data_IF_283637003552
#
_entry.id   IF_283637003552
#
_cell.length_a   1.000
_cell.length_b   1.000
_cell.length_c   1.000
_cell.angle_alpha   90.00
_cell.angle_beta   90.00
_cell.angle_gamma   90.00
#
_symmetry.space_group_name_H-M   'P 1'
#
loop_
_entity.id
_entity.type
_entity.pdbx_description
1 polymer ?
#
# COMPACT_ATOMS: atom_id res chain seq x y z
N UNK A 1 -45.18 10.19 58.49
CA UNK A 1 -44.35 11.28 59.58
C UNK A 1 -42.72 10.22 59.73
N UNK A 2 -41.86 9.39 58.84
CA UNK A 2 -41.16 8.87 58.97
C UNK A 2 -40.09 9.41 57.88
N UNK A 3 -39.13 10.12 57.73
CA UNK A 3 -38.14 10.70 57.12
C UNK A 3 -36.86 11.44 57.53
N UNK A 4 -36.95 11.48 58.94
CA UNK A 4 -35.58 11.82 59.42
C UNK A 4 -34.36 10.58 60.21
N UNK A 5 -35.16 9.46 60.72
CA UNK A 5 -34.14 8.57 61.27
C UNK A 5 -33.18 7.84 60.35
N UNK A 6 -33.42 7.63 58.75
CA UNK A 6 -32.31 7.42 58.11
C UNK A 6 -31.16 8.06 57.36
N UNK A 7 -31.30 9.16 57.92
CA UNK A 7 -29.85 10.26 57.17
C UNK A 7 -28.81 10.32 58.18
N UNK A 8 -29.03 9.98 59.91
CA UNK A 8 -28.24 10.15 60.42
C UNK A 8 -27.35 8.65 60.63
N UNK A 9 -28.00 7.47 60.19
CA UNK A 9 -27.36 6.31 59.98
C UNK A 9 -26.64 6.01 58.52
N UNK A 10 -27.03 6.47 57.77
CA UNK A 10 -26.54 6.62 56.49
C UNK A 10 -24.90 7.48 56.59
N UNK A 11 -25.29 8.90 57.16
CA UNK A 11 -23.78 9.54 57.42
C UNK A 11 -23.00 8.68 58.66
N UNK A 12 -23.25 7.87 59.41
CA UNK A 12 -23.12 7.16 60.48
C UNK A 12 -21.78 5.72 59.26
N UNK A 13 -22.44 5.63 58.69
CA UNK A 13 -21.75 4.56 58.12
C UNK A 13 -20.60 5.23 56.49
N UNK A 14 -21.14 6.13 56.14
CA UNK A 14 -20.27 7.34 54.99
C UNK A 14 -18.38 7.72 55.81
N UNK A 15 -19.01 7.62 57.14
CA UNK A 15 -17.95 8.62 58.08
C UNK A 15 -16.88 7.28 58.55
N UNK A 16 -17.58 5.62 58.30
CA UNK A 16 -17.43 4.55 59.15
C UNK A 16 -16.00 4.28 58.13
N UNK A 17 -16.57 4.22 56.90
CA UNK A 17 -15.86 3.76 55.66
C UNK A 17 -14.45 4.74 54.96
N UNK A 18 -14.83 5.83 55.39
CA UNK A 18 -13.70 7.09 55.30
C UNK A 18 -12.83 7.28 56.58
N UNK A 19 -12.93 6.74 57.25
CA UNK A 19 -12.24 6.49 58.70
C UNK A 19 -10.82 5.04 58.28
N UNK A 20 -11.82 3.97 58.10
CA UNK A 20 -10.64 2.69 57.22
C UNK A 20 -9.94 3.05 55.95
N UNK A 21 -10.05 3.95 54.88
CA UNK A 21 -9.66 4.31 53.96
C UNK A 21 -8.55 5.45 54.67
N UNK A 22 -8.29 5.81 55.41
CA UNK A 22 -7.27 6.65 56.03
C UNK A 22 -6.08 6.32 56.74
N UNK A 23 -6.65 4.93 58.11
CA UNK A 23 -5.79 4.47 58.02
C UNK A 23 -5.35 3.67 57.64
N UNK A 24 -5.64 3.07 56.60
CA UNK A 24 -4.96 2.05 55.19
C UNK A 24 -3.58 3.16 54.57
N UNK A 25 -4.62 3.99 54.09
CA UNK A 25 -3.19 5.32 53.56
C UNK A 25 -2.41 5.53 54.35
N UNK A 26 -2.21 5.88 55.75
CA UNK A 26 -1.47 6.44 57.10
C UNK A 26 -0.84 5.22 56.98
N UNK A 27 -0.97 4.11 57.04
CA UNK A 27 -0.10 2.54 57.56
C UNK A 27 0.64 2.40 56.02
N UNK A 28 -0.03 3.13 54.91
CA UNK A 28 0.77 2.54 53.69
C UNK A 28 1.83 3.83 53.44
N UNK A 29 1.83 4.51 54.16
CA UNK A 29 2.88 5.48 54.05
C UNK A 29 4.12 5.56 55.20
N UNK A 30 3.45 5.06 56.33
CA UNK A 30 4.03 4.65 57.70
C UNK A 30 5.25 3.70 58.00
N UNK A 31 6.49 3.90 57.11
CA UNK A 31 7.41 3.25 57.57
C UNK A 31 7.86 1.43 57.34
N UNK A 32 7.94 1.00 55.80
CA UNK A 32 8.78 0.26 55.26
C UNK A 32 9.83 0.86 56.01
N UNK A 33 10.81 0.16 56.63
CA UNK A 33 12.39 0.49 57.00
C UNK A 33 12.87 0.57 55.49
N UNK A 34 13.95 1.84 55.35
CA UNK A 34 14.85 1.55 54.33
C UNK A 34 15.67 0.82 54.22
N UNK A 35 15.30 -0.40 53.89
CA UNK A 35 16.60 -1.56 54.30
C UNK A 35 17.57 -1.13 53.31
N UNK A 36 18.88 -0.78 53.68
CA UNK A 36 19.90 -0.51 53.35
C UNK A 36 19.78 -1.18 51.76
N UNK A 37 20.42 -0.23 50.91
CA UNK A 37 21.23 -0.18 50.11
C UNK A 37 22.03 -2.07 49.07
N UNK A 38 21.99 -2.10 48.38
CA UNK A 38 22.50 -3.17 47.49
C UNK A 38 23.01 -4.74 47.75
N UNK A 39 22.06 -5.20 48.74
CA UNK A 39 22.02 -6.33 48.88
C UNK A 39 21.69 -7.13 48.15
N UNK A 40 21.57 -7.39 46.42
CA UNK A 40 21.17 -8.36 45.68
C UNK A 40 20.53 -9.27 45.85
N UNK A 41 19.06 -9.39 46.29
CA UNK A 41 18.89 -10.68 46.91
C UNK A 41 19.27 -11.89 46.40
N UNK A 42 19.82 -13.18 46.97
CA UNK A 42 20.03 -13.98 46.91
C UNK A 42 18.68 -14.85 45.89
N UNK A 43 17.65 -14.62 46.22
CA UNK A 43 16.87 -15.01 45.68
C UNK A 43 17.07 -15.02 43.96
N UNK A 44 16.90 -13.51 43.89
CA UNK A 44 17.01 -12.82 42.38
C UNK A 44 18.37 -13.18 41.15
N UNK A 45 19.23 -13.67 42.43
CA UNK A 45 20.47 -14.69 41.87
C UNK A 45 20.38 -16.15 41.52
N UNK A 46 19.36 -16.85 42.21
CA UNK A 46 19.10 -17.88 42.09
C UNK A 46 18.05 -18.06 40.41
N UNK A 47 17.44 -16.91 40.42
CA UNK A 47 16.65 -17.05 38.89
C UNK A 47 17.72 -17.72 37.80
N UNK A 48 17.07 -18.65 37.36
CA UNK A 48 17.53 -19.31 36.02
C UNK A 48 17.52 -17.95 35.11
N UNK A 49 18.77 -17.42 34.37
CA UNK A 49 18.64 -16.63 33.80
C UNK A 49 18.14 -16.71 32.81
N UNK A 50 17.01 -15.41 31.94
CA UNK A 50 16.13 -15.01 31.45
C UNK A 50 16.76 -15.67 30.28
N UNK A 51 15.48 -16.12 29.20
CA UNK A 51 16.24 -17.14 28.10
C UNK A 51 16.74 -15.67 26.91
N UNK A 52 17.93 -15.91 26.61
CA UNK A 52 18.63 -15.34 25.86
C UNK A 52 18.14 -14.96 24.59
N UNK A 53 17.50 -14.02 24.04
CA UNK A 53 16.72 -13.72 22.61
C UNK A 53 17.56 -14.39 21.73
N UNK A 54 16.73 -15.61 21.18
CA UNK A 54 17.37 -16.43 20.44
C UNK A 54 17.68 -15.48 19.25
N UNK A 55 18.14 -15.04 18.71
CA UNK A 55 18.63 -13.99 17.47
C UNK A 55 18.11 -15.32 16.40
N UNK A 56 16.76 -14.55 15.72
CA UNK A 56 16.69 -15.08 13.99
C UNK A 56 17.28 -15.59 14.17
N UNK A 57 17.12 -16.72 13.39
CA UNK A 57 18.27 -17.77 11.93
C UNK A 57 18.57 -16.86 11.24
N UNK A 58 19.73 -16.71 10.82
CA UNK A 58 20.37 -15.67 9.63
C UNK A 58 20.06 -16.25 8.71
N UNK A 59 19.45 -16.93 8.33
CA UNK A 59 18.99 -17.51 7.02
C UNK A 59 17.82 -16.71 6.92
N UNK A 60 16.71 -16.80 7.35
CA UNK A 60 15.56 -15.96 7.79
C UNK A 60 15.69 -14.62 7.15
N UNK A 61 16.98 -13.95 7.61
CA UNK A 61 17.35 -12.37 7.24
C UNK A 61 17.63 -12.45 6.30
N UNK A 62 18.18 -13.47 5.36
CA UNK A 62 19.08 -13.60 3.82
C UNK A 62 17.50 -13.68 3.13
N UNK A 63 16.20 -14.49 3.53
CA UNK A 63 15.07 -14.72 2.77
C UNK A 63 14.35 -13.64 2.96
N UNK A 64 14.60 -12.81 3.88
CA UNK A 64 13.53 -11.80 3.95
C UNK A 64 13.75 -10.20 2.90
N UNK A 65 15.42 -10.51 3.28
CA UNK A 65 16.24 -9.11 1.82
C UNK A 65 16.17 -10.16 0.70
N UNK A 66 16.19 -11.00 0.49
CA UNK A 66 15.77 -11.72 -1.10
C UNK A 66 14.37 -11.51 -1.71
N UNK A 67 13.68 -11.90 -0.60
CA UNK A 67 11.75 -11.42 -0.81
C UNK A 67 11.65 -9.75 -1.02
N UNK A 68 12.10 -9.28 -0.06
CA UNK A 68 12.14 -7.77 -0.28
C UNK A 68 12.67 -7.12 -1.51
N UNK A 69 13.72 -7.34 -1.89
CA UNK A 69 14.30 -6.66 -3.04
C UNK A 69 13.50 -7.22 -4.32
N UNK A 70 13.24 -8.74 -4.11
CA UNK A 70 12.03 -9.49 -5.40
C UNK A 70 10.85 -8.05 -5.07
N UNK A 71 10.15 -7.78 -4.12
CA UNK A 71 9.29 -6.97 -4.11
C UNK A 71 9.42 -5.71 -4.78
N UNK A 72 10.40 -5.03 -4.58
CA UNK A 72 10.91 -3.62 -4.84
C UNK A 72 11.22 -3.50 -6.73
N UNK A 73 11.88 -4.43 -6.76
CA UNK A 73 11.77 -5.05 -8.37
C UNK A 73 10.65 -5.66 -9.06
N UNK A 74 9.79 -6.13 -8.47
CA UNK A 74 8.77 -6.10 -9.01
C UNK A 74 7.63 -4.41 -9.33
N UNK A 75 7.84 -3.34 -8.14
CA UNK A 75 7.18 -2.14 -8.10
C UNK A 75 8.20 -1.39 -8.76
N UNK A 76 8.93 -1.55 -9.55
CA UNK A 76 10.15 -0.75 -9.76
C UNK A 76 9.98 0.31 -11.55
N UNK A 77 8.67 -0.03 -11.52
CA UNK A 77 8.23 0.45 -13.07
C UNK A 77 7.31 1.93 -12.29
N UNK A 78 6.24 1.42 -11.78
CA UNK A 78 5.18 2.04 -11.11
C UNK A 78 6.13 2.70 -9.85
N UNK A 79 7.21 3.11 -9.59
CA UNK A 79 7.72 3.43 -8.60
C UNK A 79 8.41 4.48 -9.50
N UNK A 80 8.79 4.23 -10.81
CA UNK A 80 9.74 4.66 -11.64
C UNK A 80 8.32 5.99 -12.42
N UNK A 81 7.39 5.58 -12.61
CA UNK A 81 5.84 6.62 -13.08
C UNK A 81 5.75 6.96 -11.90
N UNK A 82 5.72 7.12 -10.60
CA UNK A 82 5.84 8.04 -9.35
C UNK A 82 6.52 9.24 -9.16
N UNK A 83 7.47 8.82 -9.72
CA UNK A 83 9.07 9.50 -10.08
C UNK A 83 8.84 10.75 -10.90
N UNK A 84 8.06 10.82 -12.10
CA UNK A 84 7.97 10.65 -13.41
C UNK A 84 7.91 12.47 -13.82
N UNK A 85 7.43 12.71 -14.36
CA UNK A 85 7.38 14.49 -14.65
C UNK A 85 5.60 14.15 -14.67
N UNK A 86 5.42 15.50 -13.78
CA UNK A 86 3.84 15.59 -13.18
C UNK A 86 3.00 16.77 -14.38
N UNK A 87 4.00 17.06 -15.01
CA UNK A 87 3.30 18.06 -16.37
C UNK A 87 3.03 16.65 -17.39
N UNK A 88 1.61 16.78 -17.98
CA UNK A 88 1.51 15.96 -19.42
C UNK A 88 2.16 16.44 -20.37
N UNK A 89 2.75 15.29 -21.30
CA UNK A 89 3.32 15.41 -22.45
C UNK A 89 2.06 15.28 -23.51
N UNK A 90 1.71 16.48 -23.91
CA UNK A 90 0.82 16.90 -24.77
C UNK A 90 1.37 15.55 -26.24
N UNK A 91 0.13 14.71 -26.39
CA UNK A 91 0.46 13.77 -27.97
C UNK A 91 -0.51 14.46 -29.05
N UNK A 92 -1.05 15.13 -28.67
CA UNK A 92 -1.77 16.00 -30.10
C UNK A 92 -3.22 14.75 -30.18
N UNK A 93 -3.85 15.02 -31.40
CA UNK A 93 -4.94 14.19 -32.16
C UNK A 93 -4.34 12.54 -32.16
N UNK A 94 -4.82 11.31 -31.60
CA UNK A 94 -4.75 10.19 -31.94
C UNK A 94 -4.87 9.81 -32.85
N UNK A 95 -5.69 10.44 -34.01
CA UNK A 95 -5.59 10.15 -35.21
C UNK A 95 -4.28 10.22 -35.83
N UNK A 96 -3.76 11.10 -35.88
CA UNK A 96 -1.77 11.61 -36.26
C UNK A 96 -0.71 11.31 -35.61
N UNK A 97 -1.60 10.16 -34.05
CA UNK A 97 -0.22 9.52 -33.12
C UNK A 97 0.82 8.63 -33.53
N UNK A 98 1.79 8.75 -34.01
CA UNK A 98 2.57 7.48 -34.39
C UNK A 98 2.94 7.12 -33.29
N UNK A 99 2.38 5.47 -32.39
CA UNK A 99 2.57 5.23 -31.31
C UNK A 99 4.05 4.82 -31.13
N UNK A 100 5.11 4.24 -31.94
CA UNK A 100 6.27 4.20 -32.30
C UNK A 100 6.70 5.21 -31.62
N UNK A 101 6.75 6.70 -31.44
CA UNK A 101 7.61 7.60 -30.90
C UNK A 101 7.03 7.55 -29.42
N UNK A 102 5.78 7.19 -29.04
CA UNK A 102 5.21 7.62 -27.21
C UNK A 102 6.34 6.71 -26.48
N UNK A 103 6.53 7.33 -25.92
CA UNK A 103 7.27 7.22 -24.45
C UNK A 103 6.34 5.84 -23.79
N UNK A 104 7.09 5.02 -23.00
CA UNK A 104 6.22 4.25 -22.19
C UNK A 104 6.48 4.92 -20.63
N UNK A 105 5.22 4.91 -19.70
CA UNK A 105 5.23 4.71 -18.60
C UNK A 105 5.70 6.39 -18.29
N UNK A 106 4.47 7.45 -18.86
CA UNK A 106 5.08 8.64 -19.12
C UNK A 106 3.54 9.10 -18.98
N UNK A 107 3.28 10.18 -18.33
CA UNK A 107 2.10 11.00 -18.17
C UNK A 107 1.89 11.88 -19.32
N UNK A 108 0.75 11.40 -20.05
CA UNK A 108 0.50 11.87 -21.07
C UNK A 108 -0.98 13.02 -21.54
N UNK A 109 -1.10 13.63 -21.90
CA UNK A 109 -2.86 14.44 -22.58
C UNK A 109 -2.57 14.12 -24.40
N UNK A 110 -4.06 13.45 -24.51
CA UNK A 110 -4.43 13.06 -25.57
C UNK A 110 -5.78 13.25 -26.01
N UNK A 111 -6.16 13.94 -27.42
CA UNK A 111 -7.25 13.93 -28.17
C UNK A 111 -7.76 12.89 -28.92
N UNK A 112 -8.55 12.51 -29.09
CA UNK A 112 -9.35 11.99 -29.99
C UNK A 112 -10.83 11.02 -29.32
N UNK A 113 -11.54 10.79 -30.18
CA UNK A 113 -13.22 10.27 -30.05
C UNK A 113 -12.95 8.64 -29.45
N UNK A 114 -13.52 7.89 -28.42
CA UNK A 114 -13.70 6.62 -28.57
C UNK A 114 -14.74 6.03 -29.16
N UNK A 115 -14.07 4.82 -29.79
CA UNK A 115 -15.00 3.81 -30.28
C UNK A 115 -16.01 2.79 -29.53
N UNK A 116 -17.11 3.26 -28.96
CA UNK A 116 -17.82 2.34 -27.83
C UNK A 116 -18.47 0.86 -28.45
N UNK A 117 -17.93 1.00 -29.90
CA UNK A 117 -18.75 -0.58 -30.61
C UNK A 117 -17.53 -1.75 -30.32
N UNK A 118 -16.14 -1.24 -30.12
CA UNK A 118 -15.16 -2.34 -29.37
C UNK A 118 -14.62 -2.12 -27.71
N UNK A 119 -16.10 -2.16 -27.04
CA UNK A 119 -15.50 -2.23 -25.84
C UNK A 119 -15.22 -3.43 -25.15
N UNK A 120 -14.09 -3.30 -24.28
CA UNK A 120 -13.66 -4.18 -23.26
C UNK A 120 -14.02 -4.32 -21.70
N UNK A 121 -14.67 -5.14 -20.88
CA UNK A 121 -14.87 -4.87 -20.14
C UNK A 121 -14.00 -5.77 -18.52
N UNK A 122 -13.20 -5.65 -17.94
CA UNK A 122 -12.82 -5.91 -17.39
C UNK A 122 -12.58 -5.88 -15.37
N UNK A 123 -12.35 -6.36 -15.09
CA UNK A 123 -12.18 -5.76 -13.13
C UNK A 123 -10.61 -6.19 -12.93
N UNK A 124 -10.03 -5.45 -12.01
CA UNK A 124 -9.22 -5.78 -11.81
C UNK A 124 -8.49 -6.82 -10.49
N UNK A 125 -7.69 -7.57 -10.35
CA UNK A 125 -8.17 -8.84 -9.29
C UNK A 125 -7.39 -7.76 -7.79
N UNK A 126 -7.10 -6.57 -8.20
CA UNK A 126 -6.58 -5.90 -6.40
C UNK A 126 -6.94 -4.45 -6.67
N UNK A 127 -8.13 -4.09 -7.58
CA UNK A 127 -8.78 -3.04 -7.64
C UNK A 127 -10.06 -2.96 -7.82
N UNK A 128 -11.18 -2.48 -6.78
CA UNK A 128 -12.32 -2.54 -6.82
C UNK A 128 -12.51 -1.75 -8.42
N UNK A 129 -13.52 -1.89 -8.60
CA UNK A 129 -14.38 -1.46 -9.53
C UNK A 129 -14.03 -2.19 -11.03
N UNK A 130 -15.06 -1.62 -12.04
CA UNK A 130 -14.65 -2.05 -13.56
C UNK A 130 -13.85 -1.24 -14.10
N UNK A 131 -13.33 -1.78 -15.35
CA UNK A 131 -12.56 -0.97 -16.04
C UNK A 131 -13.07 -1.43 -17.24
N UNK A 132 -13.39 -0.42 -18.30
CA UNK A 132 -13.40 -0.39 -20.03
C UNK A 132 -12.68 0.28 -20.74
N UNK A 133 -12.07 -0.46 -21.51
CA UNK A 133 -11.11 -0.29 -22.39
C UNK A 133 -11.47 -0.14 -23.97
N UNK A 134 -11.47 1.03 -24.74
CA UNK A 134 -11.75 1.17 -25.87
C UNK A 134 -11.06 1.52 -26.82
N UNK A 135 -10.60 1.35 -28.45
CA UNK A 135 -9.50 1.74 -29.19
C UNK A 135 -10.29 3.30 -29.38
N UNK A 136 -9.31 3.74 -30.12
CA UNK A 136 -9.78 5.76 -30.39
C UNK A 136 -10.22 5.44 -32.12
N UNK A 137 -11.25 6.24 -32.34
CA UNK A 137 -11.40 6.28 -33.83
C UNK A 137 -10.02 7.03 -34.88
N UNK A 138 -9.83 6.44 -35.69
CA UNK A 138 -8.74 6.58 -36.69
C UNK A 138 -7.55 5.89 -36.11
N UNK A 139 -7.30 5.57 -35.39
CA UNK A 139 -5.97 4.67 -35.06
C UNK A 139 -6.21 3.39 -33.60
N UNK A 140 -6.08 2.45 -34.75
CA UNK A 140 -6.29 1.25 -34.01
C UNK A 140 -5.61 0.93 -32.73
N UNK A 141 -4.00 1.31 -32.87
CA UNK A 141 -3.04 1.25 -32.04
C UNK A 141 -3.29 1.99 -30.33
N UNK A 142 -3.91 2.89 -30.49
CA UNK A 142 -4.28 3.87 -29.71
C UNK A 142 -5.31 3.36 -28.64
N UNK A 143 -5.06 3.04 -27.14
CA UNK A 143 -6.26 2.27 -26.54
C UNK A 143 -6.37 3.46 -25.33
N UNK A 144 -7.73 3.37 -24.49
CA UNK A 144 -8.19 4.39 -23.63
C UNK A 144 -8.73 3.17 -22.52
N UNK A 145 -8.22 3.31 -21.78
CA UNK A 145 -8.68 2.58 -20.37
C UNK A 145 -9.23 3.63 -19.42
N UNK A 146 -10.82 3.86 -19.03
CA UNK A 146 -11.57 4.65 -17.94
C UNK A 146 -11.85 3.41 -16.53
N UNK A 147 -11.64 3.88 -15.33
CA UNK A 147 -12.46 3.18 -14.20
C UNK A 147 -13.80 3.99 -14.27
N UNK A 148 -14.43 3.00 -14.21
CA UNK A 148 -16.17 3.01 -13.94
C UNK A 148 -16.90 2.22 -12.40
N UNK A 149 -16.97 3.19 -11.86
CA UNK A 149 -18.07 2.79 -10.47
C UNK A 149 -19.47 2.51 -10.96
N UNK A 150 -19.67 1.38 -10.53
CA UNK A 150 -21.26 1.29 -11.02
C UNK A 150 -21.76 1.38 -9.48
N UNK A 151 -22.21 2.59 -9.84
CA UNK A 151 -23.48 3.51 -8.69
C UNK A 151 -24.37 4.62 -9.72
N UNK A 152 -25.77 4.42 -9.62
CA UNK A 152 -26.84 4.97 -10.37
C UNK A 152 -26.91 6.48 -10.78
N UNK A 153 -26.02 6.96 -10.20
CA UNK A 153 -25.39 8.58 -10.57
C UNK A 153 -24.83 9.54 -11.32
N UNK A 154 -24.05 7.95 -12.20
CA UNK A 154 -22.89 8.30 -13.82
C UNK A 154 -24.12 8.03 -14.78
N UNK A 155 -25.30 7.77 -14.98
CA UNK A 155 -26.57 7.45 -16.21
C UNK A 155 -26.56 9.04 -16.81
N UNK A 156 -26.07 10.32 -16.58
CA UNK A 156 -25.93 11.48 -17.14
C UNK A 156 -24.41 11.56 -17.89
N UNK A 157 -23.36 11.66 -17.09
CA UNK A 157 -22.38 11.84 -17.52
C UNK A 157 -21.53 10.96 -18.66
N UNK A 158 -22.17 9.70 -18.52
CA UNK A 158 -21.69 8.04 -19.11
C UNK A 158 -21.73 8.78 -20.40
N UNK A 159 -23.03 9.75 -20.96
CA UNK A 159 -23.64 9.40 -22.45
C UNK A 159 -22.63 10.56 -22.99
N UNK A 160 -21.59 11.18 -23.03
CA UNK A 160 -20.54 11.70 -23.65
C UNK A 160 -19.26 11.22 -23.14
N UNK A 161 -18.68 10.42 -24.02
CA UNK A 161 -17.33 10.04 -23.71
C UNK A 161 -16.83 11.35 -24.12
N UNK A 162 -15.62 11.63 -22.84
CA UNK A 162 -14.59 12.98 -22.95
C UNK A 162 -14.01 12.72 -24.86
N UNK A 163 -13.52 14.39 -25.41
CA UNK A 163 -12.99 13.80 -26.69
C UNK A 163 -11.53 14.23 -25.76
N UNK A 164 -10.96 14.34 -24.83
CA UNK A 164 -9.61 14.45 -24.33
C UNK A 164 -9.33 13.57 -22.96
N UNK A 165 -8.41 13.03 -22.99
CA UNK A 165 -7.76 12.07 -21.86
C UNK A 165 -6.19 12.36 -21.48
N UNK A 166 -6.33 12.28 -20.58
CA UNK A 166 -5.08 13.25 -19.26
C UNK A 166 -4.79 12.17 -18.67
N UNK A 167 -3.79 11.01 -18.82
CA UNK A 167 -2.99 9.85 -17.82
C UNK A 167 -2.06 8.80 -18.35
N UNK A 168 -1.62 7.62 -17.78
CA UNK A 168 -0.34 6.97 -17.63
C UNK A 168 -0.48 5.92 -19.31
N UNK A 169 0.49 6.87 -20.00
CA UNK A 169 0.74 5.81 -21.31
C UNK A 169 1.44 4.32 -20.98
N UNK A 170 1.32 3.88 -21.76
CA UNK A 170 1.81 2.53 -21.29
C UNK A 170 2.12 1.77 -22.81
N UNK A 171 2.98 1.41 -23.24
CA UNK A 171 3.05 0.03 -24.43
C UNK A 171 2.61 -0.83 -23.84
N UNK A 172 1.78 -2.06 -24.58
CA UNK A 172 1.11 -3.03 -24.47
C UNK A 172 2.56 -4.01 -24.28
N UNK A 173 3.47 -3.86 -24.80
CA UNK A 173 4.31 -4.83 -25.03
C UNK A 173 5.51 -4.66 -23.79
N UNK A 174 4.96 -3.28 -22.91
CA UNK A 174 5.91 -2.91 -21.28
C UNK A 174 4.53 -3.15 -20.10
N UNK A 175 3.56 -3.47 -20.90
CA UNK A 175 2.27 -4.17 -19.68
C UNK A 175 2.90 -5.20 -18.89
N UNK A 176 3.51 -6.31 -19.22
CA UNK A 176 3.64 -7.41 -19.06
C UNK A 176 5.01 -7.01 -18.14
N UNK A 177 5.56 -5.91 -17.68
CA UNK A 177 6.52 -5.42 -17.30
C UNK A 177 6.10 -4.71 -15.86
N UNK A 178 4.95 -4.39 -16.05
CA UNK A 178 4.60 -3.90 -15.05
C UNK A 178 3.69 -4.38 -14.05
N UNK A 179 4.49 -4.82 -12.68
CA UNK A 179 4.12 -6.29 -11.97
C UNK A 179 2.51 -6.26 -12.17
N UNK A 180 2.08 -5.94 -10.88
CA UNK A 180 0.53 -5.99 -10.11
C UNK A 180 -0.11 -5.71 -11.52
N UNK A 181 -0.56 -4.62 -12.28
CA UNK A 181 -1.48 -4.58 -12.82
C UNK A 181 -1.31 -4.52 -14.19
N UNK A 182 -0.08 -5.02 -14.71
CA UNK A 182 0.19 -5.92 -16.44
C UNK A 182 -0.84 -7.86 -16.19
N UNK A 183 -1.17 -7.68 -15.38
CA UNK A 183 -1.68 -9.52 -15.18
C UNK A 183 -3.11 -9.29 -15.41
N UNK A 184 -3.69 -8.23 -15.99
CA UNK A 184 -4.81 -8.38 -15.94
C UNK A 184 -5.12 -8.37 -17.30
N UNK A 185 -4.09 -7.53 -18.12
CA UNK A 185 -3.65 -6.98 -19.74
C UNK A 185 -4.21 -8.39 -20.42
N UNK A 186 -3.34 -9.34 -19.78
CA UNK A 186 -2.76 -10.42 -20.63
C UNK A 186 -4.29 -11.48 -21.06
N UNK A 187 -5.54 -10.80 -20.03
CA UNK A 187 -6.44 -11.67 -20.28
C UNK A 187 -7.32 -10.94 -21.08
N UNK A 188 -7.24 -9.18 -21.17
CA UNK A 188 -7.85 -8.47 -21.92
C UNK A 188 -6.95 -8.21 -23.06
N UNK A 189 -6.12 -8.80 -23.73
CA UNK A 189 -5.37 -9.20 -24.98
C UNK A 189 -6.07 -10.46 -25.68
N UNK A 190 -6.04 -11.55 -24.94
CA UNK A 190 -6.63 -12.39 -25.32
C UNK A 190 -8.52 -12.44 -25.71
N UNK A 191 -8.93 -11.60 -24.88
CA UNK A 191 -10.42 -11.48 -25.34
C UNK A 191 -10.66 -10.53 -26.32
N UNK A 192 -9.85 -9.49 -26.46
CA UNK A 192 -9.80 -9.09 -27.60
C UNK A 192 -9.95 -9.36 -28.97
N UNK A 193 -8.67 -10.41 -29.24
CA UNK A 193 -8.24 -11.12 -30.07
C UNK A 193 -9.68 -11.90 -30.42
N UNK A 194 -10.25 -12.92 -29.50
CA UNK A 194 -11.11 -13.46 -29.96
C UNK A 194 -12.23 -13.17 -30.02
N UNK A 195 -12.21 -11.72 -29.48
CA UNK A 195 -14.08 -11.30 -29.65
C UNK A 195 -14.03 -10.17 -31.39
N UNK A 196 -12.82 -9.65 -31.58
CA UNK A 196 -12.91 -9.22 -32.43
C UNK A 196 -12.23 -9.57 -33.90
N UNK A 197 -11.78 -10.35 -34.12
CA UNK A 197 -10.81 -11.00 -34.86
C UNK A 197 -9.81 -10.60 -35.21
N UNK A 198 -8.96 -9.59 -34.70
CA UNK A 198 -8.10 -8.67 -34.78
C UNK A 198 -6.86 -8.50 -33.67
N UNK A 199 -5.77 -8.57 -33.99
CA UNK A 199 -4.82 -8.46 -32.85
C UNK A 199 -4.39 -6.94 -32.06
N UNK A 200 -3.89 -7.01 -30.78
CA UNK A 200 -3.58 -6.00 -30.23
C UNK A 200 -2.13 -6.25 -30.78
N UNK A 201 -1.48 -5.12 -31.52
CA UNK A 201 -0.19 -5.21 -31.26
C UNK A 201 0.78 -5.03 -30.71
N UNK A 202 1.70 -4.98 -30.14
CA UNK A 202 3.29 -5.09 -29.60
C UNK A 202 3.24 -3.22 -29.34
N UNK A 203 3.32 -2.76 -30.33
CA UNK A 203 3.47 -1.23 -30.19
C UNK A 203 2.17 -0.34 -29.96
N UNK A 204 1.31 -1.34 -29.62
CA UNK A 204 -0.37 -0.19 -29.14
C UNK A 204 0.24 0.49 -28.32
N UNK A 205 -0.06 1.72 -27.45
CA UNK A 205 -0.07 2.16 -26.46
C UNK A 205 -1.81 2.73 -25.75
N UNK A 206 -1.93 1.88 -24.16
CA UNK A 206 -2.96 2.14 -23.32
C UNK A 206 -2.60 3.26 -22.46
N UNK A 207 -3.51 4.26 -22.86
CA UNK A 207 -3.59 5.32 -21.96
C UNK A 207 -4.53 4.78 -20.41
N UNK A 208 -4.00 4.88 -19.39
CA UNK A 208 -4.91 4.75 -18.42
C UNK A 208 -5.45 6.15 -18.15
N UNK A 209 -6.84 6.39 -18.52
CA UNK A 209 -7.56 7.77 -17.76
C UNK A 209 -7.58 8.47 -16.54
N UNK A 210 -7.17 9.50 -15.69
CA UNK A 210 -7.39 9.89 -14.40
C UNK A 210 -5.94 9.35 -14.05
N UNK A 211 -4.80 8.82 -14.49
CA UNK A 211 -3.98 7.81 -13.70
C UNK A 211 -2.56 9.40 -13.51
N UNK A 212 -2.78 9.77 -12.72
CA UNK A 212 -1.54 10.68 -12.45
C UNK A 212 -0.48 10.33 -11.80
N UNK A 213 0.98 10.47 -11.86
CA UNK A 213 2.06 10.13 -11.22
C UNK A 213 1.66 9.93 -9.62
N UNK A 214 1.30 10.97 -9.08
CA UNK A 214 0.90 11.56 -7.78
C UNK A 214 -0.17 9.99 -7.38
N UNK A 215 -0.72 9.84 -8.11
CA UNK A 215 -1.61 8.86 -7.72
C UNK A 215 -1.12 7.41 -7.08
N UNK A 216 0.18 7.28 -7.86
CA UNK A 216 0.73 6.01 -7.18
C UNK A 216 1.75 6.44 -5.88
N UNK A 217 1.17 7.21 -4.92
CA UNK A 217 1.73 7.43 -3.76
C UNK A 217 1.79 5.93 -2.74
N UNK A 218 0.79 5.39 -2.62
CA UNK A 218 0.68 4.00 -2.03
C UNK A 218 2.07 3.02 -2.06
N UNK A 219 1.94 2.55 -3.54
CA UNK A 219 3.38 2.17 -3.80
C UNK A 219 4.78 2.30 -3.41
N UNK A 220 4.91 3.73 -3.54
CA UNK A 220 5.84 4.58 -3.35
C UNK A 220 6.39 4.09 -1.44
N UNK A 221 4.86 4.07 -1.00
CA UNK A 221 4.66 3.98 0.41
C UNK A 221 5.46 2.51 1.04
N UNK A 222 4.64 1.36 -0.06
CA UNK A 222 5.01 0.31 0.28
C UNK A 222 6.39 -0.37 0.06
N UNK A 223 7.12 0.35 -0.87
CA UNK A 223 8.42 0.48 -0.94
C UNK A 223 9.25 0.57 -0.42
N UNK A 224 8.73 1.89 0.16
CA UNK A 224 10.08 2.45 1.31
C UNK A 224 9.83 1.92 2.39
N UNK A 225 8.53 1.25 2.89
CA UNK A 225 8.22 0.52 3.82
C UNK A 225 9.54 -0.77 4.11
N UNK A 226 9.17 -1.38 2.86
CA UNK A 226 9.92 -2.69 2.69
C UNK A 226 11.23 -2.46 2.41
N UNK A 227 11.73 -1.47 1.50
CA UNK A 227 13.24 -0.80 2.07
C UNK A 227 13.95 -0.92 3.66
N UNK A 228 12.98 -0.44 3.87
CA UNK A 228 13.32 -0.31 5.40
C UNK A 228 13.43 -1.34 6.18
N UNK A 229 12.60 -2.60 5.94
CA UNK A 229 13.09 -3.36 6.35
C UNK A 229 13.98 -4.50 6.03
N UNK A 230 14.33 -4.65 4.22
CA UNK A 230 15.37 -4.53 3.75
C UNK A 230 16.62 -4.21 4.36
N UNK A 231 16.99 -2.72 4.49
CA UNK A 231 18.19 -2.22 5.00
C UNK A 231 18.37 -3.10 6.74
N UNK A 232 17.56 -2.75 7.73
CA UNK A 232 17.72 -3.20 9.02
C UNK A 232 17.99 -4.64 9.21
N UNK A 233 17.43 -5.57 7.91
CA UNK A 233 17.72 -7.03 8.03
C UNK A 233 19.30 -7.15 7.83
N UNK A 234 19.90 -6.43 6.59
CA UNK A 234 20.90 -6.73 5.96
C UNK A 234 22.20 -5.95 7.48
N UNK A 235 21.84 -4.81 7.37
CA UNK A 235 22.40 -3.93 9.08
C UNK A 235 22.87 -5.43 10.04
N UNK A 236 21.69 -6.22 10.40
CA UNK A 236 21.65 -7.08 11.95
C UNK A 236 22.46 -8.20 11.26
N UNK A 237 22.49 -8.29 9.66
CA UNK A 237 23.10 -9.66 9.51
C UNK A 237 24.76 -9.18 9.67
N UNK A 238 25.15 -7.87 9.03
CA UNK A 238 26.30 -7.76 9.07
C UNK A 238 27.01 -7.80 10.34
N UNK A 239 26.18 -6.75 11.29
CA UNK A 239 26.74 -7.35 12.80
C UNK A 239 26.94 -8.24 13.39
N UNK A 240 25.89 -9.33 12.90
CA UNK A 240 26.03 -10.92 13.50
C UNK A 240 27.23 -11.34 12.69
N UNK A 241 27.45 -11.39 11.79
CA UNK A 241 28.62 -11.77 11.28
C UNK A 241 29.92 -11.13 11.56
N UNK A 242 30.11 -9.79 12.07
CA UNK A 242 31.17 -9.45 12.88
C UNK A 242 31.33 -9.77 13.97
N UNK A 243 30.26 -10.01 14.82
CA UNK A 243 30.20 -10.80 16.62
C UNK A 243 31.03 -11.69 16.44
N UNK A 244 30.98 -12.87 15.54
CA UNK A 244 31.17 -14.25 15.05
C UNK A 244 32.63 -14.33 14.49
N UNK A 245 33.01 -13.27 13.79
CA UNK A 245 34.50 -13.20 13.76
C UNK A 245 35.72 -12.64 14.94
N UNK A 246 34.99 -12.11 15.80
CA UNK A 246 35.67 -11.58 17.02
C UNK A 246 35.48 -12.78 18.12
N UNK A 247 34.69 -13.67 18.10
CA UNK A 247 35.30 -15.02 18.75
C UNK A 247 35.69 -16.39 18.57
N UNK A 248 36.15 -15.87 17.51
CA UNK A 248 37.23 -17.11 16.76
C UNK A 248 38.78 -16.34 16.54
#
# INVERSE_FOLDING_TARGET
MYKFVDFLNLKKLIMAEEKDTKSVEEEFWRGGERKQEDAIDPELLSLPPPPTPKSRHPLIRVVVILIGLLLIFWLRVDLAYFFSSRTPQNLGDAMELDTGKVKSNTYVHIEGFPNPSTVVRFSKRFQRGFFRMFPLVGNRKVFIQFHYKEEKEQKKKDRELPGEFTGRAIRFSDLAKTGITGSSYVNVRKFYSDSFLSEIPDDAVLIMDGESPNSYWPYALIAGIVAIFVLLNAILLILNLKKRKIKK
#
